data_IF_863096865371
#
_entry.id   IF_863096865371
#
_cell.length_a   1.000
_cell.length_b   1.000
_cell.length_c   1.000
_cell.angle_alpha   90.00
_cell.angle_beta   90.00
_cell.angle_gamma   90.00
#
_symmetry.space_group_name_H-M   'P 1'
#
loop_
_entity.id
_entity.type
_entity.pdbx_description
1 polymer ?
#
# COMPACT_ATOMS: atom_id res chain seq x y z
N UNK A 1 -26.14 3.08 -0.57
CA UNK A 1 -24.88 3.03 -0.22
C UNK A 1 -24.75 1.65 0.81
N UNK A 2 -23.57 1.34 1.03
CA UNK A 2 -23.40 -0.24 1.51
C UNK A 2 -22.20 -0.06 2.29
N UNK A 3 -22.27 -0.63 3.81
CA UNK A 3 -21.61 -0.43 5.13
C UNK A 3 -21.68 -1.37 5.91
N UNK A 4 -20.50 -2.13 6.63
CA UNK A 4 -20.04 -3.26 7.43
C UNK A 4 -20.79 -2.81 9.03
N UNK A 5 -21.30 -4.17 9.34
CA UNK A 5 -21.68 -3.52 10.88
C UNK A 5 -20.96 -4.60 11.61
N UNK A 6 -19.98 -3.89 12.63
CA UNK A 6 -18.76 -4.32 13.68
C UNK A 6 -18.25 -2.73 13.96
N UNK A 7 -18.18 -1.85 13.06
CA UNK A 7 -17.95 -0.64 13.85
C UNK A 7 -19.43 0.06 14.69
N UNK A 8 -19.14 1.13 14.98
CA UNK A 8 -20.36 1.45 16.00
C UNK A 8 -21.33 2.13 14.85
N UNK A 9 -22.40 1.41 14.62
CA UNK A 9 -23.26 1.30 13.64
C UNK A 9 -24.48 2.57 13.80
N UNK A 10 -24.59 2.51 15.12
CA UNK A 10 -26.02 3.12 15.03
C UNK A 10 -25.86 4.40 15.26
N UNK A 11 -24.07 5.14 15.00
CA UNK A 11 -23.68 6.55 15.27
C UNK A 11 -23.59 6.81 13.29
N UNK A 12 -22.97 6.28 12.74
CA UNK A 12 -22.70 6.67 11.26
C UNK A 12 -24.12 6.20 10.24
N UNK A 13 -25.29 5.68 10.56
CA UNK A 13 -26.90 5.60 10.44
C UNK A 13 -27.73 6.87 10.41
N UNK A 14 -27.38 7.17 11.84
CA UNK A 14 -28.04 8.81 11.73
C UNK A 14 -27.16 9.36 11.22
N UNK A 15 -25.77 10.10 11.25
CA UNK A 15 -25.37 11.46 10.70
C UNK A 15 -25.24 11.39 9.30
N UNK A 16 -25.23 9.96 8.71
CA UNK A 16 -25.48 10.09 7.01
C UNK A 16 -26.38 10.07 6.60
N UNK A 17 -28.05 9.50 7.09
CA UNK A 17 -28.78 9.78 6.68
C UNK A 17 -29.37 11.74 7.00
N UNK A 18 -28.51 12.38 8.09
CA UNK A 18 -29.03 13.72 8.00
C UNK A 18 -27.98 14.22 7.13
N UNK A 19 -26.85 13.62 6.57
CA UNK A 19 -25.99 14.77 5.53
C UNK A 19 -26.82 14.32 3.88
N UNK A 20 -27.59 13.07 3.96
CA UNK A 20 -28.30 13.31 2.35
C UNK A 20 -29.51 12.83 2.41
N UNK A 21 -30.59 13.16 2.05
CA UNK A 21 -31.43 13.15 2.17
C UNK A 21 -32.09 12.79 0.97
N UNK A 22 -32.45 11.10 0.82
CA UNK A 22 -33.00 10.46 -0.24
C UNK A 22 -31.89 9.04 -0.65
N UNK A 23 -31.03 8.76 0.50
CA UNK A 23 -29.95 8.01 0.02
C UNK A 23 -30.22 6.53 0.53
N UNK A 24 -30.80 5.12 0.01
CA UNK A 24 -31.14 4.38 0.17
C UNK A 24 -29.86 3.60 1.02
N UNK A 25 -29.56 3.21 2.29
CA UNK A 25 -28.73 2.82 3.08
C UNK A 25 -28.94 1.44 3.64
N UNK A 26 -27.85 0.33 2.61
CA UNK A 26 -27.90 -0.94 3.06
C UNK A 26 -26.36 -1.73 3.91
N UNK A 27 -27.16 -1.92 5.06
CA UNK A 27 -26.37 -2.51 6.40
C UNK A 27 -26.27 -3.53 6.57
N UNK A 28 -24.80 -4.45 5.91
CA UNK A 28 -24.79 -5.59 6.27
C UNK A 28 -24.31 -5.94 7.49
N UNK A 29 -25.02 -6.67 8.17
CA UNK A 29 -24.82 -7.65 9.71
C UNK A 29 -23.13 -8.24 9.46
N UNK A 30 -22.45 -8.38 9.67
CA UNK A 30 -21.43 -9.47 9.73
C UNK A 30 -21.07 -10.35 11.08
N UNK A 31 -21.44 -11.78 11.15
CA UNK A 31 -21.04 -12.57 12.00
C UNK A 31 -19.88 -12.43 12.72
N UNK A 32 -19.57 -12.54 13.66
CA UNK A 32 -18.93 -11.73 14.64
C UNK A 32 -17.68 -13.13 14.65
N UNK A 33 -16.63 -13.06 14.28
CA UNK A 33 -15.36 -14.15 14.36
C UNK A 33 -15.44 -14.35 15.91
N UNK A 34 -15.49 -15.05 16.47
CA UNK A 34 -15.15 -15.66 17.30
C UNK A 34 -16.01 -15.06 19.09
N UNK A 35 -16.76 -15.96 19.63
CA UNK A 35 -16.68 -16.00 21.45
C UNK A 35 -17.65 -17.46 21.85
N UNK A 36 -18.43 -17.13 20.87
CA UNK A 36 -19.83 -18.44 20.63
C UNK A 36 -19.67 -19.56 20.02
N UNK A 37 -19.20 -20.98 20.54
CA UNK A 37 -19.24 -22.20 19.77
C UNK A 37 -18.20 -22.35 18.58
N UNK A 38 -18.47 -23.94 18.78
CA UNK A 38 -16.65 -24.06 18.01
C UNK A 38 -17.03 -24.37 15.98
N UNK A 39 -17.01 -23.00 15.90
CA UNK A 39 -16.67 -22.70 14.27
C UNK A 39 -15.65 -23.63 14.05
N UNK A 40 -15.85 -24.40 12.80
CA UNK A 40 -14.79 -25.60 12.43
C UNK A 40 -13.57 -24.56 11.69
N UNK A 41 -12.43 -24.66 11.43
CA UNK A 41 -11.26 -24.56 10.31
C UNK A 41 -11.96 -24.36 8.99
N UNK A 42 -12.58 -24.95 8.41
CA UNK A 42 -13.30 -25.04 7.10
C UNK A 42 -15.04 -23.99 6.96
N UNK A 43 -15.15 -23.59 8.41
CA UNK A 43 -16.31 -22.48 8.21
C UNK A 43 -15.59 -21.21 7.94
N UNK A 44 -14.40 -21.12 9.30
CA UNK A 44 -13.79 -19.72 9.27
C UNK A 44 -13.53 -19.25 7.50
N UNK A 45 -12.29 -20.80 6.81
CA UNK A 45 -11.76 -20.32 5.98
C UNK A 45 -13.56 -20.28 4.87
N UNK A 46 -14.26 -20.54 4.80
CA UNK A 46 -15.29 -19.91 3.63
C UNK A 46 -15.80 -18.71 3.62
N UNK A 47 -15.93 -18.42 4.93
CA UNK A 47 -16.84 -16.84 6.05
C UNK A 47 -16.51 -15.74 5.11
N UNK A 48 -15.36 -15.14 4.15
CA UNK A 48 -14.81 -14.42 3.29
C UNK A 48 -15.94 -14.63 2.38
N UNK A 49 -15.25 -15.99 1.86
CA UNK A 49 -16.09 -15.98 0.06
C UNK A 49 -17.51 -15.75 0.37
N UNK A 50 -18.35 -16.36 1.49
CA UNK A 50 -19.72 -16.21 1.52
C UNK A 50 -20.34 -14.98 1.62
N UNK A 51 -19.39 -13.73 1.94
CA UNK A 51 -19.54 -12.57 2.58
C UNK A 51 -19.45 -11.78 1.26
N UNK A 52 -18.63 -11.85 0.44
CA UNK A 52 -17.98 -11.32 -1.13
C UNK A 52 -19.55 -11.76 -1.90
N UNK A 53 -19.70 -13.31 -1.09
CA UNK A 53 -20.99 -13.13 -2.52
C UNK A 53 -22.26 -12.67 -1.76
N UNK A 54 -22.47 -12.24 -0.96
CA UNK A 54 -23.24 -11.33 -0.35
C UNK A 54 -23.35 -9.96 -0.53
N UNK A 55 -22.13 -9.58 -0.58
CA UNK A 55 -22.08 -8.34 -1.13
C UNK A 55 -22.49 -8.28 -2.49
N UNK A 56 -21.85 -8.52 -3.10
CA UNK A 56 -22.16 -8.81 -4.51
C UNK A 56 -23.35 -9.01 -5.17
N UNK A 57 -24.43 -9.20 -4.31
CA UNK A 57 -25.78 -9.61 -4.68
C UNK A 57 -26.96 -8.68 -3.91
N UNK A 58 -26.01 -7.64 -3.38
CA UNK A 58 -26.96 -6.10 -2.91
C UNK A 58 -26.24 -5.05 -3.80
N UNK A 59 -25.26 -5.18 -4.73
CA UNK A 59 -25.32 -4.07 -5.35
C UNK A 59 -26.02 -4.36 -6.80
N UNK A 60 -27.17 -3.16 -6.87
CA UNK A 60 -27.51 -3.44 -8.13
C UNK A 60 -27.23 -2.98 -9.52
N UNK A 61 -27.01 -3.84 -10.45
CA UNK A 61 -26.50 -3.24 -11.59
C UNK A 61 -27.04 -1.92 -12.20
N UNK A 62 -28.20 -1.55 -12.39
CA UNK A 62 -29.14 -0.77 -12.53
C UNK A 62 -28.76 0.81 -11.92
N UNK A 63 -28.45 0.57 -10.93
CA UNK A 63 -27.83 2.26 -9.85
C UNK A 63 -26.31 2.30 -9.69
N UNK A 64 -25.76 3.95 -9.61
CA UNK A 64 -24.88 3.99 -9.24
C UNK A 64 -24.70 3.85 -7.31
N UNK A 65 -23.42 3.15 -7.24
CA UNK A 65 -23.37 2.14 -5.53
C UNK A 65 -22.01 3.13 -5.45
N UNK A 66 -22.23 3.54 -4.18
CA UNK A 66 -20.97 4.13 -3.18
C UNK A 66 -20.72 3.19 -2.08
N UNK A 67 -19.85 2.35 -2.08
CA UNK A 67 -18.84 1.68 -0.58
C UNK A 67 -18.30 2.64 -0.07
N UNK A 68 -18.46 2.20 1.36
CA UNK A 68 -17.71 3.19 1.79
C UNK A 68 -16.93 2.07 2.68
N UNK A 69 -15.32 2.32 2.75
CA UNK A 69 -14.58 1.50 3.63
C UNK A 69 -14.06 2.21 5.11
N UNK A 70 -13.81 1.42 5.98
CA UNK A 70 -14.04 1.61 7.48
C UNK A 70 -12.01 1.77 7.68
N UNK A 71 -11.90 2.57 8.78
CA UNK A 71 -10.84 2.54 9.67
C UNK A 71 -9.78 1.32 9.70
N UNK A 72 -10.50 0.11 9.52
CA UNK A 72 -10.05 -1.53 10.03
C UNK A 72 -9.24 -1.80 8.76
N UNK A 73 -7.81 -2.57 9.02
CA UNK A 73 -7.57 -3.55 8.30
C UNK A 73 -8.31 -5.14 8.47
N UNK A 74 -9.35 -4.57 8.62
CA UNK A 74 -10.51 -6.19 8.91
C UNK A 74 -10.35 -6.69 7.74
N UNK A 75 -10.39 -8.25 7.14
CA UNK A 75 -10.91 -8.68 6.02
C UNK A 75 -11.94 -8.61 5.31
N UNK A 76 -12.92 -7.67 6.08
CA UNK A 76 -14.19 -7.45 5.32
C UNK A 76 -13.76 -5.86 4.73
N UNK A 77 -13.18 -4.96 4.70
CA UNK A 77 -12.30 -3.93 3.89
C UNK A 77 -11.69 -4.50 2.35
N UNK A 78 -11.24 -5.25 3.04
CA UNK A 78 -10.88 -5.98 1.69
C UNK A 78 -11.56 -6.83 1.10
N UNK A 79 -12.76 -7.02 1.77
CA UNK A 79 -13.79 -8.01 1.15
C UNK A 79 -14.59 -6.65 0.15
N UNK A 80 -15.29 -5.56 0.96
CA UNK A 80 -15.59 -4.74 0.43
C UNK A 80 -15.26 -3.73 -1.20
N UNK A 81 -13.66 -4.06 -0.79
CA UNK A 81 -12.30 -3.29 -2.26
C UNK A 81 -12.90 -4.43 -2.83
N UNK A 82 -12.70 -5.67 -2.61
CA UNK A 82 -12.58 -6.53 -4.00
C UNK A 82 -14.53 -6.51 -4.61
N UNK A 83 -14.97 -6.82 -3.72
CA UNK A 83 -16.59 -6.55 -4.75
C UNK A 83 -16.92 -5.24 -5.33
N UNK A 84 -15.92 -4.17 -4.73
CA UNK A 84 -15.84 -3.00 -6.10
C UNK A 84 -15.31 -3.26 -6.66
N UNK A 85 -14.52 -3.91 -7.34
CA UNK A 85 -13.57 -3.71 -8.24
C UNK A 85 -14.36 -4.81 -9.39
N UNK A 86 -15.08 -5.60 -9.22
CA UNK A 86 -15.97 -6.17 -9.92
C UNK A 86 -16.71 -5.54 -10.66
N UNK A 87 -17.62 -4.09 -10.45
CA UNK A 87 -18.64 -3.62 -10.96
C UNK A 87 -18.46 -1.94 -11.38
N UNK A 88 -18.24 -1.28 -12.67
CA UNK A 88 -18.04 -0.11 -13.03
C UNK A 88 -18.62 0.86 -12.85
N UNK A 89 -19.60 0.74 -11.95
CA UNK A 89 -20.74 1.20 -11.07
C UNK A 89 -20.71 1.41 -10.30
N UNK A 90 -19.90 1.02 -9.26
CA UNK A 90 -19.53 1.23 -8.02
C UNK A 90 -18.11 1.94 -7.82
N UNK A 91 -18.58 3.30 -6.90
CA UNK A 91 -17.46 4.39 -6.57
C UNK A 91 -16.90 3.83 -5.25
N UNK A 92 -15.24 3.83 -4.69
CA UNK A 92 -15.29 3.85 -3.22
C UNK A 92 -14.67 4.63 -2.64
N UNK A 93 -15.40 5.07 -1.66
CA UNK A 93 -14.25 6.14 -0.54
C UNK A 93 -14.08 5.42 0.74
N UNK A 94 -13.12 5.89 1.34
CA UNK A 94 -12.31 5.89 3.02
C UNK A 94 -13.28 6.69 3.39
N UNK A 95 -13.87 6.24 4.55
CA UNK A 95 -14.90 7.06 5.37
C UNK A 95 -13.94 8.27 6.65
N UNK A 96 -13.17 7.86 6.61
CA UNK A 96 -12.12 9.32 7.04
C UNK A 96 -12.35 10.52 6.52
N UNK A 97 -11.56 9.88 5.39
CA UNK A 97 -11.14 11.10 4.65
C UNK A 97 -12.19 11.61 3.17
N UNK A 98 -13.03 10.82 3.12
CA UNK A 98 -13.81 10.93 2.18
C UNK A 98 -13.36 10.71 0.74
N UNK A 99 -12.28 10.20 0.57
CA UNK A 99 -11.25 10.52 -0.83
C UNK A 99 -11.43 9.08 -1.17
N UNK A 100 -11.20 8.79 -2.88
CA UNK A 100 -11.44 7.78 -3.06
C UNK A 100 -9.84 7.27 -3.06
N UNK A 101 -10.74 5.67 -2.86
CA UNK A 101 -9.07 5.01 -3.10
C UNK A 101 -8.52 4.03 -4.36
N UNK A 102 -7.41 3.48 -4.61
CA UNK A 102 -7.08 2.80 -5.53
C UNK A 102 -8.18 1.61 -6.45
N UNK A 103 -8.10 2.12 -7.39
CA UNK A 103 -9.10 0.72 -8.28
C UNK A 103 -8.68 0.64 -9.30
N UNK A 104 -8.51 -0.80 -9.37
CA UNK A 104 -7.72 -1.79 -10.71
C UNK A 104 -9.01 -1.58 -11.76
N UNK A 105 -10.31 -1.88 -11.65
CA UNK A 105 -11.24 -1.35 -11.98
C UNK A 105 -10.79 -0.99 -13.95
N UNK A 106 -10.04 0.15 -13.88
CA UNK A 106 -10.26 0.96 -14.95
C UNK A 106 -8.87 0.87 -16.03
N UNK A 107 -8.60 -0.34 -16.11
CA UNK A 107 -6.98 -0.53 -16.82
C UNK A 107 -7.31 -0.63 -18.22
N UNK A 108 -7.01 0.36 -18.69
CA UNK A 108 -7.11 0.58 -20.20
C UNK A 108 -6.39 0.10 -20.93
N UNK A 109 -6.40 -0.49 -22.47
CA UNK A 109 -5.26 -0.95 -23.31
C UNK A 109 -4.45 0.62 -23.56
N UNK A 110 -3.16 0.89 -23.47
CA UNK A 110 -2.41 1.85 -23.95
C UNK A 110 -1.76 1.35 -25.54
N UNK A 111 -1.56 2.79 -25.92
CA UNK A 111 -1.22 3.04 -27.11
C UNK A 111 0.91 2.32 -26.93
N UNK A 112 1.35 1.74 -27.85
CA UNK A 112 2.68 1.32 -27.89
C UNK A 112 3.29 2.57 -27.11
N UNK A 113 3.37 3.70 -27.68
CA UNK A 113 4.08 4.51 -26.35
C UNK A 113 3.98 4.84 -25.41
N UNK A 114 2.81 5.23 -25.14
CA UNK A 114 2.12 4.85 -23.70
C UNK A 114 2.88 3.77 -22.87
N UNK A 115 2.72 2.26 -23.17
CA UNK A 115 3.41 1.70 -22.82
C UNK A 115 4.95 1.59 -22.63
N UNK A 116 5.49 2.38 -23.17
CA UNK A 116 7.26 3.02 -23.02
C UNK A 116 7.79 4.02 -21.91
N UNK A 117 6.11 5.03 -22.05
CA UNK A 117 6.50 5.81 -20.90
C UNK A 117 6.41 5.67 -19.74
N UNK A 118 4.86 4.81 -19.48
CA UNK A 118 4.36 4.78 -18.13
C UNK A 118 5.00 3.74 -17.31
N UNK A 119 5.83 3.37 -17.54
CA UNK A 119 6.88 1.91 -16.58
C UNK A 119 8.40 3.24 -16.67
N UNK A 120 8.89 4.07 -17.12
CA UNK A 120 9.62 4.95 -17.19
C UNK A 120 9.46 6.08 -15.81
N UNK A 121 8.11 6.42 -16.24
CA UNK A 121 7.79 7.17 -14.83
C UNK A 121 7.74 6.19 -13.67
N UNK A 122 7.35 5.33 -13.25
CA UNK A 122 7.54 4.63 -12.25
C UNK A 122 9.09 4.47 -11.54
N UNK A 123 9.96 4.25 -12.79
CA UNK A 123 11.29 3.52 -12.72
C UNK A 123 11.68 4.78 -12.15
N UNK A 124 11.44 6.47 -12.83
CA UNK A 124 11.73 7.71 -12.12
C UNK A 124 11.55 7.64 -10.35
N UNK A 125 10.52 7.35 -10.04
CA UNK A 125 9.82 7.42 -8.71
C UNK A 125 10.99 6.42 -8.19
N UNK A 126 11.39 5.44 -8.22
CA UNK A 126 12.37 4.16 -7.82
C UNK A 126 13.53 4.54 -7.79
N UNK A 127 14.18 5.54 -8.66
CA UNK A 127 14.92 6.20 -8.62
C UNK A 127 15.49 6.98 -7.53
N UNK A 128 14.21 8.11 -7.63
CA UNK A 128 14.52 9.11 -6.61
C UNK A 128 13.97 8.93 -5.55
N UNK A 129 13.16 7.51 -4.73
CA UNK A 129 13.53 7.28 -3.58
C UNK A 129 14.87 6.28 -3.31
N UNK A 130 15.22 5.37 -4.32
CA UNK A 130 16.90 4.84 -4.04
C UNK A 130 17.55 5.58 -3.41
N UNK A 131 17.59 7.38 -3.98
CA UNK A 131 18.74 7.93 -4.20
C UNK A 131 18.56 9.17 -3.09
N UNK A 132 17.35 8.56 -1.77
CA UNK A 132 17.13 9.80 -1.32
C UNK A 132 16.48 11.46 -1.52
N UNK A 133 15.99 11.03 -3.12
CA UNK A 133 15.58 12.76 -3.30
C UNK A 133 14.44 13.00 -2.73
N UNK A 134 14.23 14.10 -1.80
CA UNK A 134 13.35 14.65 -1.37
C UNK A 134 12.95 16.20 -1.03
N UNK A 135 13.64 16.33 -2.41
CA UNK A 135 13.07 17.66 -2.87
C UNK A 135 11.44 17.64 -3.16
N UNK A 136 10.26 17.74 -2.58
CA UNK A 136 8.92 17.96 -2.87
C UNK A 136 8.38 18.40 -3.95
N UNK A 137 9.18 19.38 -4.72
CA UNK A 137 8.99 19.74 -6.54
C UNK A 137 9.94 18.78 -6.65
N UNK A 138 10.47 18.19 -6.75
CA UNK A 138 10.98 17.31 -8.00
C UNK A 138 10.70 15.72 -7.80
N UNK A 139 10.40 15.32 -7.03
CA UNK A 139 10.19 13.56 -6.72
C UNK A 139 9.29 13.41 -7.73
N UNK A 140 10.05 12.27 -8.41
CA UNK A 140 9.17 11.19 -9.80
C UNK A 140 8.61 12.37 -10.93
N UNK A 141 8.94 13.80 -11.48
CA UNK A 141 9.31 14.56 -12.28
C UNK A 141 9.89 12.99 -12.88
N UNK A 142 9.83 13.28 -14.75
CA UNK A 142 10.33 13.21 -15.19
C UNK A 142 10.31 13.79 -16.54
N UNK A 143 11.58 14.66 -17.19
CA UNK A 143 12.10 15.39 -18.34
C UNK A 143 11.75 14.51 -19.29
N UNK A 144 12.01 14.79 -21.01
CA UNK A 144 12.03 14.51 -22.02
C UNK A 144 13.68 13.50 -22.16
N UNK A 145 14.43 13.98 -21.26
CA UNK A 145 15.97 13.29 -21.07
C UNK A 145 16.25 12.44 -19.97
N UNK A 146 15.49 12.68 -19.37
CA UNK A 146 15.68 11.46 -18.28
C UNK A 146 14.32 9.93 -18.47
N UNK A 147 13.95 10.32 -19.48
CA UNK A 147 13.06 9.54 -19.98
C UNK A 147 13.94 8.94 -21.02
N UNK A 148 14.64 9.71 -22.08
CA UNK A 148 15.46 8.65 -23.25
C UNK A 148 16.00 7.63 -22.09
N UNK A 149 16.61 8.11 -21.06
CA UNK A 149 17.53 7.54 -20.33
C UNK A 149 16.86 5.96 -19.70
N UNK A 150 15.57 6.76 -19.18
CA UNK A 150 14.83 5.49 -18.67
C UNK A 150 14.60 4.49 -19.38
N UNK A 151 13.85 4.69 -20.38
CA UNK A 151 13.48 3.63 -21.50
C UNK A 151 14.50 2.90 -22.49
N UNK A 152 16.08 3.68 -22.38
CA UNK A 152 16.56 3.41 -23.59
C UNK A 152 16.35 3.87 -25.10
N UNK A 153 15.71 5.08 -25.05
CA UNK A 153 15.15 5.00 -26.46
C UNK A 153 16.12 5.62 -27.03
N UNK A 154 16.18 5.65 -28.15
CA UNK A 154 17.20 6.95 -28.98
C UNK A 154 16.80 8.19 -29.65
N UNK A 155 15.46 8.44 -29.23
CA UNK A 155 14.53 9.62 -30.11
C UNK A 155 13.53 9.69 -28.97
N UNK A 156 12.80 11.41 -29.20
CA UNK A 156 11.38 11.82 -28.60
C UNK A 156 10.77 12.03 -29.32
N UNK A 157 10.34 11.33 -30.22
CA UNK A 157 8.55 11.62 -30.98
C UNK A 157 7.86 11.37 -30.50
N UNK A 158 6.69 12.20 -29.87
CA UNK A 158 5.43 11.78 -29.44
C UNK A 158 5.26 11.93 -28.03
N UNK A 159 5.92 12.49 -27.06
CA UNK A 159 5.31 12.32 -25.63
C UNK A 159 4.36 13.31 -25.15
N UNK A 160 4.31 14.33 -25.61
CA UNK A 160 3.24 14.97 -25.32
C UNK A 160 1.86 15.03 -25.77
N UNK A 161 1.40 14.42 -27.24
CA UNK A 161 0.23 13.74 -27.58
C UNK A 161 0.19 12.29 -27.29
N UNK A 162 0.92 11.28 -26.81
CA UNK A 162 0.59 10.35 -26.38
C UNK A 162 -0.04 10.63 -24.71
N UNK A 163 0.31 11.11 -24.04
CA UNK A 163 0.51 11.00 -22.40
C UNK A 163 -1.22 11.94 -22.90
N UNK A 164 -1.48 12.73 -23.55
CA UNK A 164 -2.85 13.79 -23.77
C UNK A 164 -3.66 13.26 -23.11
N UNK A 165 -4.60 12.27 -23.12
CA UNK A 165 -5.82 11.56 -22.83
C UNK A 165 -5.07 11.47 -21.03
N UNK A 166 -4.17 11.17 -20.81
CA UNK A 166 -4.11 10.62 -19.20
C UNK A 166 -3.81 12.07 -18.64
N UNK A 167 -2.88 13.15 -18.91
CA UNK A 167 -3.04 14.66 -18.78
C UNK A 167 -4.56 15.12 -18.55
N UNK A 168 -5.70 14.82 -19.83
CA UNK A 168 -6.86 15.59 -19.58
C UNK A 168 -7.52 14.31 -18.97
N UNK A 169 -7.72 13.15 -18.06
CA UNK A 169 -8.13 12.46 -17.32
C UNK A 169 -7.64 12.92 -15.97
N UNK A 170 -6.70 13.59 -15.52
CA UNK A 170 -5.61 13.81 -13.94
C UNK A 170 -4.72 13.11 -13.94
N UNK A 171 -4.50 11.74 -14.95
CA UNK A 171 -3.14 10.89 -14.16
C UNK A 171 -2.75 11.21 -14.37
N UNK A 172 -1.75 12.20 -15.69
CA UNK A 172 -0.44 13.06 -15.58
C UNK A 172 -0.88 13.78 -15.13
N UNK A 173 0.77 14.69 -14.45
CA UNK A 173 0.86 16.05 -13.97
C UNK A 173 1.84 16.27 -14.74
N UNK A 174 1.20 17.78 -15.70
CA UNK A 174 2.10 18.20 -16.34
C UNK A 174 2.93 19.58 -16.31
N UNK A 175 3.77 20.36 -15.93
CA UNK A 175 4.45 20.84 -15.20
C UNK A 175 5.39 21.57 -16.66
N UNK A 176 4.81 22.89 -16.66
CA UNK A 176 5.84 24.04 -18.06
C UNK A 176 6.88 24.75 -17.51
N UNK A 177 8.02 25.11 -17.83
CA UNK A 177 8.99 25.69 -16.89
C UNK A 177 9.76 26.52 -18.15
N UNK A 178 9.52 27.27 -18.82
CA UNK A 178 10.23 28.41 -19.53
C UNK A 178 10.19 27.48 -21.04
N UNK A 179 11.02 26.50 -20.77
CA UNK A 179 11.47 25.75 -22.17
C UNK A 179 11.63 24.35 -22.03
N UNK A 180 11.01 24.04 -20.68
CA UNK A 180 11.14 22.52 -20.08
C UNK A 180 9.70 21.95 -19.95
N UNK A 181 9.19 20.68 -20.15
CA UNK A 181 8.35 20.12 -19.79
C UNK A 181 8.70 19.26 -18.63
N UNK A 182 8.32 18.81 -17.57
CA UNK A 182 8.11 17.83 -16.66
C UNK A 182 6.76 16.92 -16.55
N UNK A 183 6.63 16.00 -16.60
CA UNK A 183 5.52 15.10 -16.54
C UNK A 183 5.82 14.29 -15.02
N UNK A 184 4.56 13.95 -14.53
CA UNK A 184 5.06 13.28 -13.03
C UNK A 184 3.02 12.12 -13.07
N UNK A 185 3.12 10.88 -12.74
CA UNK A 185 2.02 10.01 -12.58
C UNK A 185 1.57 10.33 -11.11
N UNK A 186 0.18 10.79 -11.78
CA UNK A 186 -0.80 10.89 -10.34
C UNK A 186 -1.36 9.55 -10.08
N UNK A 187 -1.31 9.52 -8.73
CA UNK A 187 -2.09 8.21 -8.00
C UNK A 187 -3.26 7.47 -8.57
N UNK A 188 -4.07 8.56 -9.51
CA UNK A 188 -5.03 7.86 -10.00
C UNK A 188 -4.61 6.99 -11.46
N UNK A 189 -3.47 7.21 -12.20
CA UNK A 189 -3.06 6.12 -13.01
C UNK A 189 -1.72 5.44 -12.72
N UNK A 190 -1.59 5.01 -11.12
CA UNK A 190 -1.15 3.97 -10.34
C UNK A 190 -1.26 2.80 -11.17
N UNK A 191 -2.51 2.49 -11.19
CA UNK A 191 -2.41 1.02 -11.63
C UNK A 191 -2.46 0.71 -13.09
N UNK A 192 -2.50 1.66 -14.21
CA UNK A 192 -2.32 1.89 -15.46
C UNK A 192 -0.67 1.26 -15.70
N UNK A 193 -0.04 2.40 -15.04
CA UNK A 193 1.14 2.24 -15.02
C UNK A 193 2.34 1.37 -13.86
N UNK A 194 1.55 0.60 -12.97
CA UNK A 194 2.18 -0.52 -12.18
C UNK A 194 2.10 -1.72 -12.76
N UNK A 195 0.55 -1.83 -14.12
CA UNK A 195 0.58 -3.03 -15.15
C UNK A 195 1.84 -3.30 -16.11
N UNK A 196 1.94 -2.11 -17.02
CA UNK A 196 2.56 -1.81 -17.70
C UNK A 196 4.08 -1.98 -17.14
N UNK A 197 4.38 -1.90 -15.90
CA UNK A 197 5.91 -1.88 -15.74
C UNK A 197 6.04 -3.21 -15.10
N UNK A 198 5.03 -4.18 -14.34
CA UNK A 198 5.06 -5.44 -14.80
C UNK A 198 5.11 -6.26 -15.77
N UNK A 199 4.61 -6.02 -16.70
CA UNK A 199 4.15 -6.46 -18.10
C UNK A 199 5.61 -6.75 -18.75
N UNK A 200 6.51 -5.85 -18.32
CA UNK A 200 8.13 -5.54 -19.44
C UNK A 200 9.21 -6.22 -18.14
N UNK A 201 8.59 -7.10 -17.44
CA UNK A 201 9.54 -7.76 -16.07
C UNK A 201 9.74 -8.74 -16.97
N UNK A 202 10.93 -9.44 -16.83
CA UNK A 202 11.51 -10.25 -17.22
C UNK A 202 10.53 -11.52 -16.43
N UNK A 203 10.09 -12.72 -17.36
CA UNK A 203 9.32 -13.66 -16.88
C UNK A 203 10.40 -14.82 -16.18
N UNK A 204 10.31 -14.60 -14.50
CA UNK A 204 10.99 -15.40 -13.73
C UNK A 204 11.02 -16.56 -13.55
N UNK A 205 12.01 -17.39 -13.10
CA UNK A 205 12.13 -18.70 -13.28
C UNK A 205 11.77 -19.45 -11.88
N UNK A 206 10.76 -20.74 -11.62
CA UNK A 206 10.14 -21.04 -10.76
C UNK A 206 11.64 -21.48 -9.64
N UNK A 207 12.56 -21.76 -9.76
CA UNK A 207 13.41 -22.11 -8.78
C UNK A 207 14.13 -21.24 -8.39
N UNK A 208 14.16 -19.95 -8.37
CA UNK A 208 14.54 -19.03 -7.65
C UNK A 208 14.04 -19.01 -6.11
N UNK A 209 14.50 -18.23 -5.21
CA UNK A 209 14.52 -18.36 -3.71
C UNK A 209 13.23 -17.00 -3.41
N UNK A 210 12.99 -17.38 -2.72
CA UNK A 210 11.33 -15.97 -2.17
C UNK A 210 11.91 -15.08 -1.88
N UNK A 211 11.55 -13.57 -1.86
CA UNK A 211 11.75 -12.83 -1.09
C UNK A 211 10.03 -12.05 -0.57
N UNK A 212 9.87 -12.95 0.98
CA UNK A 212 8.77 -12.82 1.93
C UNK A 212 8.98 -11.15 2.08
N UNK A 213 7.86 -10.45 1.91
CA UNK A 213 7.45 -9.33 1.85
C UNK A 213 5.79 -9.48 3.10
N UNK A 214 6.29 -9.16 3.96
CA UNK A 214 5.57 -8.88 5.32
C UNK A 214 5.09 -8.03 5.93
N UNK A 215 3.59 -7.74 6.56
CA UNK A 215 3.15 -6.87 7.35
C UNK A 215 3.00 -6.78 8.74
N UNK A 216 3.74 -6.01 9.49
CA UNK A 216 3.83 -6.13 11.02
C UNK A 216 3.23 -4.47 11.66
N UNK A 217 2.57 -4.88 13.10
CA UNK A 217 2.67 -4.02 14.07
C UNK A 217 3.38 -3.47 14.52
N UNK A 218 4.24 -2.10 14.34
CA UNK A 218 5.21 -2.05 15.60
C UNK A 218 4.73 -2.04 16.62
N UNK A 219 5.41 -2.96 17.81
CA UNK A 219 5.00 -3.20 19.64
C UNK A 219 4.99 -2.03 20.09
N UNK A 220 4.22 -1.50 20.84
CA UNK A 220 4.27 -0.31 22.28
C UNK A 220 4.78 -1.41 23.08
N UNK A 221 5.95 -1.28 23.59
CA UNK A 221 7.38 -1.94 24.68
C UNK A 221 7.07 -1.38 25.59
N UNK A 222 6.75 0.24 25.60
CA UNK A 222 7.38 0.65 26.74
C UNK A 222 5.91 1.77 27.68
N UNK A 223 5.07 0.21 27.74
CA UNK A 223 3.47 1.13 28.36
C UNK A 223 4.26 1.23 29.92
N UNK A 224 3.35 2.13 30.78
CA UNK A 224 3.80 3.04 31.91
C UNK A 224 3.89 1.68 33.22
N UNK A 225 3.39 0.37 32.80
CA UNK A 225 3.28 -0.42 33.71
C UNK A 225 4.48 -1.45 33.41
N UNK A 226 5.40 -1.79 34.50
CA UNK A 226 6.50 -2.45 34.66
C UNK A 226 6.61 -3.83 34.45
N UNK A 227 5.64 -4.77 34.33
CA UNK A 227 5.21 -6.30 34.26
C UNK A 227 4.51 -6.47 33.05
N UNK A 228 4.25 -5.92 31.67
CA UNK A 228 4.49 -6.31 30.56
C UNK A 228 5.31 -6.09 29.37
N UNK A 229 6.31 -6.59 29.29
CA UNK A 229 7.51 -6.68 28.14
C UNK A 229 6.57 -7.74 27.56
N UNK A 230 5.70 -7.35 26.33
CA UNK A 230 5.07 -7.80 25.23
C UNK A 230 6.21 -8.17 24.00
N UNK A 231 7.10 -8.85 24.09
CA UNK A 231 7.91 -9.57 22.94
C UNK A 231 7.21 -9.08 21.59
N UNK A 232 8.19 -8.70 20.71
CA UNK A 232 8.17 -8.54 19.28
C UNK A 232 8.17 -9.96 18.65
N UNK A 233 6.46 -10.94 19.31
CA UNK A 233 6.70 -12.18 18.30
C UNK A 233 5.74 -12.42 16.80
N UNK A 234 6.72 -10.79 15.80
CA UNK A 234 6.18 -11.05 14.69
C UNK A 234 6.49 -12.75 13.95
N UNK A 235 7.53 -13.10 14.08
CA UNK A 235 7.99 -14.45 13.57
C UNK A 235 7.54 -15.69 14.25
N UNK A 236 6.48 -15.60 15.09
CA UNK A 236 5.76 -16.27 15.10
C UNK A 236 4.30 -16.70 14.10
N UNK A 237 3.77 -15.41 13.52
CA UNK A 237 3.01 -15.44 12.61
C UNK A 237 3.28 -15.69 11.51
N UNK A 238 4.63 -15.62 10.60
CA UNK A 238 5.55 -15.36 9.53
C UNK A 238 5.29 -16.99 9.12
N UNK A 239 5.42 -17.15 8.08
CA UNK A 239 5.36 -18.49 7.06
C UNK A 239 6.87 -19.02 7.32
N UNK A 240 7.55 -19.84 7.79
CA UNK A 240 8.64 -20.32 7.72
C UNK A 240 9.53 -20.23 6.93
N UNK A 241 10.54 -19.68 6.95
CA UNK A 241 12.01 -18.70 5.87
C UNK A 241 12.52 -20.26 5.52
N UNK A 242 13.20 -20.41 4.87
CA UNK A 242 14.26 -21.20 4.62
C UNK A 242 15.55 -19.85 4.36
N UNK A 243 16.78 -20.88 4.67
CA UNK A 243 18.47 -19.85 4.50
C UNK A 243 18.24 -19.82 3.06
N UNK A 244 18.69 -18.61 2.88
CA UNK A 244 19.33 -17.85 1.36
C UNK A 244 17.93 -17.12 0.66
N UNK A 245 16.37 -17.44 1.72
CA UNK A 245 14.97 -16.52 1.29
C UNK A 245 15.22 -15.27 1.81
N UNK A 246 14.59 -14.09 0.96
CA UNK A 246 14.48 -12.58 1.38
C UNK A 246 13.54 -12.52 2.35
N UNK A 247 13.56 -11.62 2.95
CA UNK A 247 12.43 -11.04 3.98
C UNK A 247 12.59 -9.35 4.29
N UNK A 248 11.53 -8.78 3.95
CA UNK A 248 11.51 -7.06 3.68
C UNK A 248 10.18 -6.99 4.48
N UNK A 249 10.38 -6.76 5.90
CA UNK A 249 9.50 -6.24 6.46
C UNK A 249 8.94 -4.43 6.32
N UNK A 250 7.52 -4.60 6.44
CA UNK A 250 6.36 -3.17 6.29
C UNK A 250 5.90 -3.46 8.17
N UNK A 251 6.56 -2.52 8.56
CA UNK A 251 6.15 -1.77 10.20
C UNK A 251 5.34 -0.86 10.10
N UNK A 252 3.65 -0.92 10.69
CA UNK A 252 3.50 0.04 10.70
C UNK A 252 2.33 0.06 11.99
N UNK A 253 2.73 1.65 12.37
CA UNK A 253 2.10 2.61 13.79
C UNK A 253 1.30 3.32 13.40
N UNK A 254 -0.14 3.54 14.20
CA UNK A 254 -0.93 4.36 14.35
C UNK A 254 -0.42 5.26 15.69
N UNK A 255 -0.02 6.62 15.81
CA UNK A 255 0.09 7.01 17.65
C UNK A 255 -0.06 8.84 17.09
N UNK A 256 -1.17 8.69 17.64
CA UNK A 256 -1.40 10.46 17.38
C UNK A 256 -0.36 11.56 18.40
N UNK A 257 0.71 11.03 18.93
CA UNK A 257 1.20 11.77 19.81
C UNK A 257 2.43 12.15 18.81
N UNK A 258 2.44 11.52 17.45
CA UNK A 258 3.43 11.96 16.75
C UNK A 258 2.74 12.70 15.27
N UNK A 259 3.08 14.27 14.88
CA UNK A 259 2.47 14.82 14.70
C UNK A 259 3.46 14.94 13.19
N UNK A 260 3.71 13.44 12.48
CA UNK A 260 4.01 12.78 11.49
C UNK A 260 3.44 11.78 10.54
N UNK A 261 3.02 11.63 9.63
CA UNK A 261 2.73 10.95 8.80
C UNK A 261 3.64 10.46 7.54
N UNK A 262 4.33 9.54 7.35
CA UNK A 262 5.10 9.02 5.92
C UNK A 262 5.53 7.73 6.62
N UNK A 263 6.39 7.46 5.60
CA UNK A 263 7.27 6.02 4.76
C UNK A 263 8.51 6.59 4.90
N UNK A 264 9.33 5.34 5.42
CA UNK A 264 10.96 5.75 5.54
C UNK A 264 11.29 4.66 5.73
N UNK A 265 12.37 3.85 5.50
CA UNK A 265 13.44 2.67 5.84
C UNK A 265 13.62 2.42 7.68
N UNK A 266 13.25 1.46 8.43
CA UNK A 266 13.57 1.44 9.78
C UNK A 266 15.26 2.17 10.04
N UNK A 267 16.22 2.11 9.25
CA UNK A 267 17.00 2.79 9.47
C UNK A 267 16.89 4.69 9.28
N UNK A 268 16.33 5.13 8.51
CA UNK A 268 16.04 5.87 8.18
C UNK A 268 15.32 6.76 9.67
N UNK A 269 14.42 5.83 10.22
CA UNK A 269 13.24 6.00 10.85
C UNK A 269 14.41 6.25 12.25
N UNK A 270 15.23 5.15 12.74
CA UNK A 270 15.67 5.18 13.80
C UNK A 270 16.60 6.71 13.70
N UNK A 271 17.56 7.02 12.61
CA UNK A 271 18.29 8.16 12.75
C UNK A 271 17.01 9.62 13.02
N UNK A 272 15.64 9.52 12.45
CA UNK A 272 15.21 10.57 12.59
C UNK A 272 14.92 10.62 14.56
N UNK A 273 14.32 9.97 14.75
CA UNK A 273 13.76 9.95 16.16
C UNK A 273 14.85 9.79 16.99
N UNK A 274 16.64 9.82 16.50
CA UNK A 274 17.56 9.29 17.79
C UNK A 274 17.55 10.86 19.06
N UNK A 275 17.38 11.84 18.07
CA UNK A 275 17.75 13.27 18.41
C UNK A 275 16.62 14.30 19.14
N UNK A 276 15.38 13.15 19.39
CA UNK A 276 14.37 13.96 19.74
C UNK A 276 14.14 14.09 21.22
N UNK A 277 13.63 14.82 21.56
CA UNK A 277 13.72 14.70 23.18
C UNK A 277 11.96 14.36 24.12
N UNK A 278 11.55 14.64 22.98
CA UNK A 278 10.01 14.43 23.65
C UNK A 278 10.22 13.18 24.23
N UNK A 279 8.75 12.84 24.63
CA UNK A 279 8.59 11.34 25.43
C UNK A 279 7.88 10.62 24.51
N UNK A 280 7.06 11.18 23.90
CA UNK A 280 6.33 9.87 22.79
C UNK A 280 7.37 9.47 21.93
N UNK A 281 8.51 10.74 21.18
CA UNK A 281 9.48 9.94 20.51
C UNK A 281 10.41 9.07 20.82
N UNK A 282 10.85 9.40 22.14
CA UNK A 282 11.89 8.28 22.60
C UNK A 282 11.40 7.07 23.35
N UNK A 283 9.90 6.93 23.24
CA UNK A 283 9.27 5.78 23.39
C UNK A 283 8.76 4.85 22.18
N UNK A 284 9.03 5.88 21.22
CA UNK A 284 8.58 5.22 19.72
C UNK A 284 10.04 4.98 19.40
N UNK A 285 11.15 5.98 19.29
CA UNK A 285 12.72 5.66 19.47
C UNK A 285 12.72 3.86 19.68
N UNK A 286 12.64 3.94 21.33
CA UNK A 286 13.05 2.73 21.83
C UNK A 286 12.22 1.41 21.53
N UNK A 287 10.79 1.13 20.53
CA UNK A 287 10.18 0.53 19.96
C UNK A 287 10.58 0.41 18.82
N UNK A 288 10.95 1.18 17.92
CA UNK A 288 12.30 0.94 16.84
C UNK A 288 13.46 0.15 16.87
N UNK A 289 13.74 0.60 17.96
CA UNK A 289 15.52 -0.06 18.29
C UNK A 289 15.27 -1.63 18.58
N UNK A 290 14.00 -1.70 19.31
CA UNK A 290 13.63 -3.42 19.79
C UNK A 290 13.21 -4.27 18.50
N UNK A 291 12.53 -3.46 17.59
CA UNK A 291 12.42 -4.45 16.42
C UNK A 291 13.18 -4.67 15.41
N UNK A 292 14.23 -3.67 15.32
CA UNK A 292 15.40 -3.26 14.61
C UNK A 292 16.28 -5.00 15.00
N UNK A 293 16.68 -4.97 16.03
CA UNK A 293 17.79 -6.06 17.29
C UNK A 293 17.02 -7.35 16.98
N UNK A 294 15.22 -7.35 16.96
CA UNK A 294 14.63 -8.53 16.24
C UNK A 294 14.63 -9.26 15.43
N UNK A 295 14.34 -8.08 14.65
CA UNK A 295 14.79 -8.12 12.96
C UNK A 295 16.12 -9.08 12.78
N UNK A 296 17.11 -8.09 13.00
CA UNK A 296 18.61 -8.61 12.71
C UNK A 296 18.81 -9.74 13.26
N UNK A 297 18.79 -10.28 14.38
CA UNK A 297 19.19 -10.78 14.98
C UNK A 297 18.68 -12.22 14.63
N UNK A 298 16.94 -12.44 14.10
CA UNK A 298 16.64 -13.63 13.66
C UNK A 298 16.91 -14.04 12.16
N UNK A 299 17.36 -12.79 11.58
CA UNK A 299 17.78 -12.96 9.86
C UNK A 299 18.99 -13.72 9.63
N UNK A 300 20.37 -12.91 10.83
CA UNK A 300 21.19 -13.54 11.04
C UNK A 300 20.87 -15.36 11.36
N UNK A 301 21.00 -15.18 12.46
CA UNK A 301 20.42 -16.93 13.16
C UNK A 301 19.60 -18.02 12.03
N UNK A 302 19.23 -17.38 10.89
CA UNK A 302 18.35 -18.23 10.14
C UNK A 302 19.21 -18.01 8.61
N UNK A 303 19.96 -17.35 8.45
CA UNK A 303 20.88 -16.73 7.29
C UNK A 303 19.68 -16.54 6.25
N UNK A 304 19.14 -15.97 6.81
CA UNK A 304 17.93 -15.09 5.88
C UNK A 304 18.56 -13.46 5.07
N UNK A 305 18.38 -13.18 3.43
CA UNK A 305 18.70 -12.19 3.77
C UNK A 305 17.72 -11.29 3.41
N UNK A 306 18.27 -10.11 4.14
CA UNK A 306 17.29 -8.62 4.31
C UNK A 306 18.28 -7.56 3.69
N UNK A 307 17.30 -6.50 3.25
CA UNK A 307 17.49 -5.02 2.98
C UNK A 307 16.18 -4.18 3.31
N UNK A 308 16.80 -3.15 4.19
CA UNK A 308 15.88 -1.94 4.20
C UNK A 308 14.68 -2.20 4.34
N UNK A 309 13.77 -2.80 5.74
CA UNK A 309 12.55 -2.67 6.15
C UNK A 309 12.31 -1.32 6.11
N UNK A 310 10.45 -1.21 5.79
CA UNK A 310 10.10 -0.10 6.28
C UNK A 310 9.43 0.07 7.73
N UNK A 311 8.88 1.34 7.12
CA UNK A 311 8.30 1.77 8.47
C UNK A 311 7.33 2.65 7.91
N UNK A 312 5.85 2.82 8.25
CA UNK A 312 4.74 3.13 7.95
C UNK A 312 4.54 4.27 9.47
N UNK A 313 4.22 5.08 9.55
CA UNK A 313 4.05 6.05 10.45
C UNK A 313 2.60 7.22 10.37
N UNK A 314 1.58 6.81 11.20
CA UNK A 314 0.19 7.42 10.92
C UNK A 314 -0.25 7.23 9.42
N UNK A 315 -0.55 6.37 8.67
CA UNK A 315 -1.14 5.93 7.53
C UNK A 315 -2.02 6.86 7.21
N UNK A 316 -2.43 7.64 6.19
CA UNK A 316 -3.31 8.11 5.65
C UNK A 316 -3.73 7.67 4.87
N UNK A 317 -5.13 7.97 4.99
CA UNK A 317 -6.62 7.20 3.86
C UNK A 317 -6.52 8.16 2.71
N UNK A 318 -5.48 8.39 1.96
CA UNK A 318 -5.82 9.18 0.56
C UNK A 318 -4.64 8.40 -0.28
N UNK A 319 -5.56 8.54 -1.52
CA UNK A 319 -4.39 8.00 -2.96
C UNK A 319 -2.87 8.47 -3.08
N UNK A 320 -2.86 9.27 -2.35
CA UNK A 320 -1.30 10.00 -2.58
C UNK A 320 -0.57 9.30 -1.95
N UNK A 321 -0.84 8.93 -0.82
CA UNK A 321 -0.11 8.15 0.66
C UNK A 321 0.00 6.43 -0.37
N UNK A 322 -1.26 5.90 -0.54
CA UNK A 322 -1.34 4.79 -1.02
C UNK A 322 -0.40 4.41 -2.36
N UNK A 323 0.02 5.68 -3.11
CA UNK A 323 1.03 5.41 -4.33
C UNK A 323 2.28 5.14 -3.86
N UNK A 324 2.33 6.50 -2.69
CA UNK A 324 3.78 6.22 -1.70
C UNK A 324 4.19 5.12 -1.26
N UNK A 325 3.29 4.78 -0.47
CA UNK A 325 3.64 3.45 -0.29
C UNK A 325 3.89 1.88 -1.09
N UNK A 326 2.98 1.80 -1.97
CA UNK A 326 3.58 0.99 -3.27
C UNK A 326 4.40 1.42 -3.71
N UNK A 327 5.05 2.66 -4.69
CA UNK A 327 6.50 3.25 -4.69
C UNK A 327 7.43 2.80 -3.93
N UNK A 328 7.45 3.05 -2.11
CA UNK A 328 8.83 2.95 -1.73
C UNK A 328 8.87 1.02 -1.28
N UNK A 329 7.31 0.32 -1.42
CA UNK A 329 7.47 -1.35 -1.51
C UNK A 329 8.46 -1.29 -2.62
N UNK A 330 7.93 -1.24 -3.68
CA UNK A 330 8.50 -1.45 -4.86
C UNK A 330 9.99 -1.53 -5.19
N UNK A 331 10.41 -0.37 -4.61
CA UNK A 331 11.50 0.46 -4.74
C UNK A 331 12.58 -0.47 -3.96
N UNK A 332 12.28 -0.72 -2.56
CA UNK A 332 12.48 -1.87 -1.33
C UNK A 332 12.93 -2.98 -2.22
N UNK A 333 12.11 -3.75 -3.10
CA UNK A 333 12.21 -4.90 -3.59
C UNK A 333 13.03 -5.55 -4.85
N UNK A 334 13.05 -3.77 -5.62
CA UNK A 334 14.11 -3.57 -6.50
C UNK A 334 15.72 -3.27 -6.29
N UNK A 335 15.68 -2.89 -5.10
CA UNK A 335 17.33 -2.57 -4.38
C UNK A 335 17.94 -3.97 -3.66
N UNK A 336 16.90 -4.52 -3.40
CA UNK A 336 16.86 -6.05 -2.56
C UNK A 336 17.29 -7.37 -3.53
N UNK A 337 16.64 -6.87 -4.82
CA UNK A 337 17.07 -7.45 -6.24
C UNK A 337 18.60 -7.34 -6.69
N UNK A 338 18.81 -5.94 -6.78
CA UNK A 338 20.26 -5.44 -6.95
C UNK A 338 21.46 -6.05 -6.45
N UNK A 339 20.91 -5.93 -5.03
CA UNK A 339 22.06 -6.73 -3.98
C UNK A 339 22.31 -8.38 -3.69
N UNK A 340 21.14 -9.08 -4.38
CA UNK A 340 21.32 -10.07 -3.92
C UNK A 340 20.37 -11.55 -5.02
N UNK A 341 20.53 -10.60 -5.78
CA UNK A 341 19.81 -11.32 -7.07
C UNK A 341 18.29 -11.64 -7.22
N UNK A 342 17.83 -11.81 -8.52
CA UNK A 342 16.49 -11.68 -8.32
C UNK A 342 15.69 -12.74 -7.65
N UNK A 343 14.36 -12.82 -7.53
CA UNK A 343 13.75 -13.20 -6.14
C UNK A 343 12.17 -13.49 -6.57
N UNK A 344 11.34 -14.53 -6.33
CA UNK A 344 10.04 -14.79 -6.36
C UNK A 344 9.13 -14.06 -5.31
N UNK A 345 8.47 -12.92 -5.54
CA UNK A 345 8.10 -11.68 -4.55
C UNK A 345 6.85 -13.06 -3.96
N UNK A 346 6.80 -13.01 -2.81
CA UNK A 346 5.72 -13.49 -1.92
C UNK A 346 4.87 -12.41 -1.01
N UNK A 347 3.91 -12.00 -0.75
CA UNK A 347 3.07 -11.58 0.19
C UNK A 347 2.78 -11.93 1.22
N UNK A 348 3.77 -12.18 1.65
CA UNK A 348 2.88 -12.73 3.53
C UNK A 348 1.85 -12.14 3.95
N UNK A 349 0.72 -12.54 4.00
CA UNK A 349 -0.72 -12.01 4.42
C UNK A 349 -1.21 -13.26 5.54
N UNK A 350 -0.18 -14.15 5.94
CA UNK A 350 -0.65 -14.71 6.97
C UNK A 350 -1.22 -13.89 8.67
N UNK A 351 -2.37 -14.27 8.53
CA UNK A 351 -3.16 -14.04 10.21
C UNK A 351 -3.43 -12.39 10.35
#
# INVERSE_FOLDING_TARGET
MLTIEGMESNFLESEISDLVPGVDVETLKLPQIGLGEQQTTSELSNLPWLMLTKICRLINPDAKTTMLLGRGAAIYDHILWLASQCYSHVDILHIDSCEPILSIHNLRKHAPIESEILPAMIASFLEDIVNDRFDFENIGYIDSERFMDLAKATGLKGIAPALKQMIDGGGIEKHTSKKNVTYRLNPKALPDAASEYFSQLPEKSSDLPNLTIAFGRLPNIQTKNNDCQVGFDFFSYLNPLQPMDGLLVVLQRHDDSIPFSGIMTLEQALKKFEDEETLSFKQYHGDLIHAYNALDSRTKEYGIDTKQHLVIINPSPNLGFHMNVFLHLLARCVEFEKTHGPRLWDIDLTK
#
